data_IF_607299642974
#
_entry.id   IF_607299642974
#
_cell.length_a   1.000
_cell.length_b   1.000
_cell.length_c   1.000
_cell.angle_alpha   90.00
_cell.angle_beta   90.00
_cell.angle_gamma   90.00
#
_symmetry.space_group_name_H-M   'P 1'
#
loop_
_entity.id
_entity.type
_entity.pdbx_description
1 polymer ?
#
# COMPACT_ATOMS: atom_id res chain seq x y z
N UNK A 1 15.01 -10.03 0.88
CA UNK A 1 14.14 -11.48 1.28
C UNK A 1 12.70 -11.23 1.07
N UNK A 2 11.84 -12.57 0.99
CA UNK A 2 10.41 -12.60 0.61
C UNK A 2 9.82 -12.85 2.03
N UNK A 3 8.40 -12.89 2.63
CA UNK A 3 7.97 -12.80 3.82
C UNK A 3 6.91 -14.12 2.83
N UNK A 4 7.14 -14.99 3.93
CA UNK A 4 6.08 -15.87 3.17
C UNK A 4 4.76 -15.94 3.54
N UNK A 5 3.50 -16.81 2.74
CA UNK A 5 2.07 -16.02 2.95
C UNK A 5 1.95 -16.56 4.32
N UNK A 6 1.13 -15.94 5.11
CA UNK A 6 0.42 -16.00 6.47
C UNK A 6 -1.10 -17.04 5.92
N UNK A 7 -1.29 -17.62 7.15
CA UNK A 7 -2.82 -18.26 6.94
C UNK A 7 -3.98 -17.37 6.74
N UNK A 8 -3.76 -16.14 7.14
CA UNK A 8 -4.74 -15.10 6.55
C UNK A 8 -4.79 -15.00 5.40
N UNK A 9 -3.53 -14.48 4.67
CA UNK A 9 -3.19 -14.20 3.06
C UNK A 9 -3.54 -15.33 2.19
N UNK A 10 -3.19 -16.45 2.83
CA UNK A 10 -3.65 -17.86 2.26
C UNK A 10 -5.79 -17.74 1.59
N UNK A 11 -6.25 -17.36 2.68
CA UNK A 11 -7.82 -17.20 2.62
C UNK A 11 -7.76 -16.70 1.89
N UNK A 12 -7.74 -15.28 2.62
CA UNK A 12 -8.63 -14.16 1.53
C UNK A 12 -8.02 -14.47 0.00
N UNK A 13 -6.61 -15.18 -0.42
CA UNK A 13 -6.34 -14.99 -1.86
C UNK A 13 -7.67 -16.05 -2.52
N UNK A 14 -8.04 -17.01 -1.85
CA UNK A 14 -8.57 -17.96 -2.20
C UNK A 14 -9.81 -17.55 -2.34
N UNK A 15 -10.60 -16.88 -1.22
CA UNK A 15 -11.87 -16.25 -1.09
C UNK A 15 -11.61 -14.88 -2.45
N UNK A 16 -10.80 -14.22 -2.67
CA UNK A 16 -10.75 -13.28 -3.81
C UNK A 16 -10.96 -14.19 -5.14
N UNK A 17 -10.40 -15.50 -5.16
CA UNK A 17 -10.18 -15.81 -6.33
C UNK A 17 -11.48 -16.70 -6.67
N UNK A 18 -12.48 -16.79 -5.88
CA UNK A 18 -13.55 -17.60 -5.63
C UNK A 18 -14.49 -17.17 -6.90
N UNK A 19 -15.85 -18.19 -7.65
CA UNK A 19 -16.48 -17.88 -8.66
C UNK A 19 -17.04 -16.47 -8.17
N UNK A 20 -17.81 -16.65 -6.76
CA UNK A 20 -18.87 -15.24 -6.62
C UNK A 20 -17.92 -14.14 -6.06
N UNK A 21 -17.26 -13.73 -5.89
CA UNK A 21 -15.80 -12.92 -5.60
C UNK A 21 -14.76 -12.28 -6.36
N UNK A 22 -14.67 -13.08 -7.39
CA UNK A 22 -13.80 -12.77 -8.28
C UNK A 22 -14.02 -11.38 -9.11
N UNK A 23 -15.34 -11.25 -9.71
CA UNK A 23 -15.59 -9.86 -10.07
C UNK A 23 -15.94 -9.08 -9.12
N UNK A 24 -16.51 -9.27 -8.39
CA UNK A 24 -16.32 -7.89 -7.62
C UNK A 24 -15.68 -7.51 -6.17
N UNK A 25 -14.59 -8.09 -5.98
CA UNK A 25 -12.89 -7.46 -5.30
C UNK A 25 -11.92 -7.35 -6.21
N UNK A 26 -11.14 -6.79 -5.80
CA UNK A 26 -10.01 -6.67 -6.65
C UNK A 26 -9.17 -7.82 -5.99
N UNK A 27 -8.10 -7.98 -7.13
CA UNK A 27 -6.76 -9.13 -7.16
C UNK A 27 -6.25 -9.33 -5.74
N UNK A 28 -6.16 -10.42 -5.36
CA UNK A 28 -5.22 -10.50 -3.77
C UNK A 28 -4.31 -9.47 -3.59
N UNK A 29 -3.53 -9.08 -4.89
CA UNK A 29 -1.92 -8.79 -4.94
C UNK A 29 -2.79 -7.28 -4.76
N UNK A 30 -3.19 -6.33 -5.29
CA UNK A 30 -4.11 -5.05 -5.11
C UNK A 30 -4.39 -4.76 -3.70
N UNK A 31 -5.47 -5.84 -3.15
CA UNK A 31 -5.93 -5.73 -1.83
C UNK A 31 -4.37 -5.85 -0.58
N UNK A 32 -3.72 -6.56 -1.47
CA UNK A 32 -2.46 -6.39 -0.17
C UNK A 32 -1.42 -5.08 0.02
N UNK A 33 -1.83 -4.60 -1.25
CA UNK A 33 -1.13 -3.63 -1.75
C UNK A 33 -1.96 -2.01 -0.97
N UNK A 34 -3.07 -2.19 -1.32
CA UNK A 34 -4.18 -1.47 -0.77
C UNK A 34 -4.40 -1.15 0.99
N UNK A 35 -4.62 -2.29 1.41
CA UNK A 35 -3.66 -2.32 2.69
C UNK A 35 -2.89 -2.06 3.63
N UNK A 36 -1.29 -2.43 2.96
CA UNK A 36 -0.50 -1.84 2.99
C UNK A 36 -0.45 -0.02 3.32
N UNK A 37 -1.11 0.18 2.37
CA UNK A 37 -1.17 1.88 2.50
C UNK A 37 -2.21 2.36 3.60
N UNK A 38 -3.22 1.27 3.86
CA UNK A 38 -4.27 1.82 5.32
C UNK A 38 -3.08 1.74 6.42
N UNK A 39 -1.93 0.64 6.60
CA UNK A 39 -1.48 0.02 7.85
C UNK A 39 -0.25 0.99 7.95
N UNK A 40 0.18 1.37 6.82
CA UNK A 40 1.18 3.29 7.03
C UNK A 40 0.85 4.21 6.87
N UNK A 41 -0.31 4.54 6.87
CA UNK A 41 -0.67 6.18 6.65
C UNK A 41 -0.52 6.53 8.07
N UNK A 42 -0.01 8.01 8.27
CA UNK A 42 -0.17 8.71 9.59
C UNK A 42 -0.70 8.35 10.36
N UNK A 43 -2.20 8.42 10.29
CA UNK A 43 -3.81 8.13 10.56
C UNK A 43 -4.48 6.75 10.07
N UNK A 44 -4.12 5.54 10.66
CA UNK A 44 -4.93 4.55 10.29
C UNK A 44 -6.51 5.20 9.93
N UNK A 45 -6.72 4.53 8.87
CA UNK A 45 -8.39 5.10 8.59
C UNK A 45 -8.90 3.77 9.43
N UNK A 46 -10.35 4.66 9.42
CA UNK A 46 -11.63 3.49 10.05
C UNK A 46 -11.57 2.89 9.04
N UNK A 47 -12.28 1.32 9.28
CA UNK A 47 -12.83 0.49 8.43
C UNK A 47 -13.75 0.77 7.00
N UNK A 48 -14.35 1.57 7.62
CA UNK A 48 -15.84 2.10 6.89
C UNK A 48 -15.15 3.11 5.87
N UNK A 49 -13.74 3.65 5.74
CA UNK A 49 -13.16 4.49 4.58
C UNK A 49 -12.56 3.04 4.10
N UNK A 50 -11.62 2.73 4.54
CA UNK A 50 -10.22 1.74 3.37
C UNK A 50 -11.19 0.61 2.74
N UNK A 51 -12.24 -0.06 3.72
CA UNK A 51 -12.51 -1.68 3.29
C UNK A 51 -13.54 -0.97 1.93
N UNK A 52 -14.00 -0.63 1.52
CA UNK A 52 -14.86 -0.02 -0.16
C UNK A 52 -13.20 0.14 -1.02
N UNK A 53 -12.76 -0.17 -0.55
CA UNK A 53 -10.87 0.11 -1.92
C UNK A 53 -11.33 -0.98 -2.46
N UNK A 54 -11.31 -2.02 -1.70
CA UNK A 54 -10.97 -3.46 -2.13
C UNK A 54 -12.28 -4.10 -3.20
N UNK A 55 -13.20 -3.28 -3.36
CA UNK A 55 -14.78 -3.63 -3.84
C UNK A 55 -14.54 -2.76 -5.37
N UNK A 56 -14.68 -3.94 -6.57
CA UNK A 56 -14.78 -2.96 -7.49
C UNK A 56 -16.28 -2.67 -7.80
N UNK A 57 -17.29 -3.14 -7.26
CA UNK A 57 -18.61 -2.99 -7.27
C UNK A 57 -19.33 -3.38 -6.18
N UNK A 58 -19.58 -2.46 -5.20
CA UNK A 58 -20.54 -2.23 -4.10
C UNK A 58 -21.62 -2.59 -3.65
N UNK A 59 -22.53 -3.18 -4.74
CA UNK A 59 -23.86 -4.11 -4.75
C UNK A 59 -24.33 -5.57 -5.53
N UNK A 60 -22.76 -6.11 -5.61
CA UNK A 60 -22.99 -7.31 -5.87
C UNK A 60 -22.27 -8.66 -4.78
N UNK A 61 -22.00 -8.20 -3.30
CA UNK A 61 -21.71 -8.71 -2.41
C UNK A 61 -23.17 -9.85 -2.11
N UNK A 62 -23.06 -11.42 -2.58
CA UNK A 62 -24.58 -11.93 -2.46
C UNK A 62 -24.80 -12.35 -1.45
N UNK A 63 -24.12 -12.39 -0.49
CA UNK A 63 -24.41 -13.00 1.26
C UNK A 63 -24.11 -12.21 2.25
N UNK A 64 -24.80 -11.90 3.21
CA UNK A 64 -23.92 -10.97 4.56
C UNK A 64 -23.05 -11.96 5.43
N UNK A 65 -23.21 -13.23 5.43
CA UNK A 65 -21.90 -14.62 5.40
C UNK A 65 -20.68 -13.99 4.35
N UNK A 66 -20.48 -13.79 3.48
CA UNK A 66 -19.28 -13.55 2.35
C UNK A 66 -19.00 -12.00 3.08
N UNK A 67 -19.78 -11.54 2.92
CA UNK A 67 -19.13 -9.70 3.28
C UNK A 67 -18.96 -10.00 5.12
N UNK A 68 -19.26 -10.92 6.11
CA UNK A 68 -18.48 -10.42 7.18
C UNK A 68 -17.22 -11.46 6.90
N UNK A 69 -17.06 -12.62 6.38
CA UNK A 69 -15.90 -13.42 5.94
C UNK A 69 -14.96 -12.65 5.42
N UNK A 70 -14.80 -11.64 4.54
CA UNK A 70 -13.89 -11.01 3.58
C UNK A 70 -13.81 -9.80 4.91
N UNK A 71 -14.71 -8.93 5.61
CA UNK A 71 -14.52 -8.06 6.15
C UNK A 71 -13.51 -8.98 7.37
N UNK A 72 -13.82 -9.67 7.75
CA UNK A 72 -12.85 -10.61 9.18
C UNK A 72 -11.66 -10.63 8.62
N UNK A 73 -11.13 -11.26 7.39
CA UNK A 73 -10.34 -11.48 6.39
C UNK A 73 -9.26 -10.76 6.59
N UNK A 74 -9.69 -9.23 5.93
CA UNK A 74 -9.07 -7.99 5.79
C UNK A 74 -9.13 -7.50 6.88
N UNK A 75 -10.05 -6.98 8.14
CA UNK A 75 -8.88 -6.62 9.17
C UNK A 75 -8.09 -7.86 10.30
N UNK A 76 -8.17 -8.66 9.78
CA UNK A 76 -6.85 -9.85 10.35
C UNK A 76 -5.88 -9.27 9.43
N UNK A 77 -5.76 -9.45 8.36
CA UNK A 77 -5.02 -8.55 7.19
C UNK A 77 -4.11 -7.32 7.30
N UNK A 78 -4.99 -6.36 8.09
CA UNK A 78 -4.48 -5.06 8.47
C UNK A 78 -3.59 -5.13 10.21
N UNK A 79 -4.09 -6.14 10.52
CA UNK A 79 -3.58 -6.34 12.15
C UNK A 79 -2.55 -6.94 12.09
N UNK A 80 -2.42 -8.06 11.37
CA UNK A 80 -1.02 -8.76 10.64
C UNK A 80 0.10 -7.54 10.09
N UNK A 81 -0.53 -6.74 9.09
CA UNK A 81 0.65 -5.86 8.92
C UNK A 81 1.12 -4.77 9.46
N UNK A 82 0.15 -4.18 10.01
CA UNK A 82 0.64 -3.14 11.80
C UNK A 82 1.28 -4.22 12.69
N UNK A 83 1.13 -5.05 13.20
CA UNK A 83 2.10 -5.76 13.77
C UNK A 83 3.84 -6.26 12.83
N UNK A 84 4.07 -6.62 11.44
CA UNK A 84 5.14 -6.68 10.87
C UNK A 84 5.92 -5.16 10.42
N UNK A 85 4.89 -3.88 10.95
CA UNK A 85 5.43 -3.11 10.51
C UNK A 85 6.02 -2.23 12.10
N UNK A 86 5.55 -2.85 12.76
CA UNK A 86 5.74 -2.59 14.40
C UNK A 86 6.87 -3.61 14.95
N UNK A 87 7.24 -4.46 13.89
CA UNK A 87 8.47 -5.49 14.33
C UNK A 87 9.23 -5.32 12.99
N UNK A 88 9.95 -4.37 12.56
CA UNK A 88 10.16 -3.73 11.26
C UNK A 88 10.62 -4.90 10.22
N UNK A 89 9.55 -5.55 10.03
CA UNK A 89 9.78 -6.62 9.32
C UNK A 89 8.39 -6.34 7.91
N UNK A 90 9.33 -4.84 7.27
CA UNK A 90 9.15 -4.58 5.77
C UNK A 90 9.35 -5.09 4.67
N UNK A 91 8.68 -6.10 4.07
CA UNK A 91 8.83 -7.06 2.70
C UNK A 91 7.61 -7.29 1.88
N UNK A 92 8.31 -7.34 0.53
CA UNK A 92 7.31 -7.67 -0.41
C UNK A 92 6.78 -8.95 0.04
N UNK A 93 5.41 -9.82 -0.54
CA UNK A 93 5.07 -10.99 -0.20
C UNK A 93 5.88 -11.86 -1.31
N UNK A 94 5.84 -13.30 -1.22
CA UNK A 94 6.41 -13.61 -2.00
C UNK A 94 5.89 -14.03 -3.50
N UNK A 95 6.70 -14.14 -4.83
CA UNK A 95 5.70 -14.32 -5.70
C UNK A 95 5.56 -12.62 -6.30
N UNK A 96 6.14 -12.19 -5.81
CA UNK A 96 5.90 -10.26 -6.17
C UNK A 96 7.34 -10.00 -6.84
N UNK A 97 7.47 -9.42 -8.07
CA UNK A 97 8.89 -9.61 -8.49
C UNK A 97 8.72 -9.01 -10.12
N UNK A 98 9.81 -9.02 -10.30
CA UNK A 98 10.44 -8.55 -11.66
C UNK A 98 10.84 -9.78 -12.44
N UNK A 99 11.55 -11.07 -12.39
CA UNK A 99 12.15 -12.06 -13.16
C UNK A 99 11.23 -12.61 -13.92
N UNK A 100 10.01 -12.44 -13.83
CA UNK A 100 8.42 -13.61 -14.45
C UNK A 100 7.81 -13.18 -14.57
N UNK A 101 7.01 -12.98 -15.89
CA UNK A 101 5.97 -12.09 -16.38
C UNK A 101 4.76 -12.31 -15.19
N UNK A 102 4.26 -13.25 -14.40
CA UNK A 102 3.67 -13.60 -13.56
C UNK A 102 4.01 -12.25 -12.05
N UNK A 103 5.30 -12.45 -11.75
CA UNK A 103 5.39 -11.87 -11.12
C UNK A 103 5.43 -10.51 -11.09
N UNK A 104 5.92 -9.55 -12.27
CA UNK A 104 5.65 -8.77 -12.75
C UNK A 104 4.51 -8.14 -12.75
N UNK A 105 3.20 -8.94 -13.19
CA UNK A 105 1.84 -8.86 -13.07
C UNK A 105 1.69 -8.93 -11.59
N UNK A 106 1.94 -9.30 -10.63
CA UNK A 106 1.43 -9.21 -8.98
C UNK A 106 2.26 -8.26 -8.45
N UNK A 107 3.37 -7.99 -8.79
CA UNK A 107 3.75 -6.54 -8.81
C UNK A 107 2.90 -4.99 -8.72
N UNK A 108 2.65 -5.10 -10.37
CA UNK A 108 1.94 -4.37 -10.69
C UNK A 108 0.91 -3.85 -10.19
N UNK A 109 0.18 -5.23 -9.87
CA UNK A 109 -1.17 -4.72 -8.98
C UNK A 109 -1.07 -4.52 -7.59
N UNK A 110 -0.01 -5.18 -6.93
CA UNK A 110 0.20 -4.63 -5.15
C UNK A 110 0.71 -2.93 -5.26
N UNK A 111 1.73 -2.85 -6.44
CA UNK A 111 1.80 -1.37 -6.48
C UNK A 111 0.80 -0.21 -7.20
N UNK A 112 -0.59 -0.74 -7.65
CA UNK A 112 -2.11 0.03 -7.98
C UNK A 112 -2.67 -0.08 -6.91
N UNK A 113 -2.85 -0.72 -6.11
CA UNK A 113 -3.32 -0.77 -4.81
C UNK A 113 -2.56 -0.20 -4.02
N UNK A 114 -1.46 -0.39 -3.47
CA UNK A 114 -0.77 0.92 -2.61
C UNK A 114 -1.23 2.23 -2.96
N UNK A 115 -0.92 2.34 -4.24
CA UNK A 115 -1.23 4.23 -5.06
C UNK A 115 -2.30 4.46 -4.96
N UNK A 116 -3.16 3.45 -4.72
CA UNK A 116 -4.80 3.79 -5.05
C UNK A 116 -5.21 4.22 -3.10
N UNK A 117 -4.70 3.40 -2.00
CA UNK A 117 -4.77 3.70 -0.53
C UNK A 117 -4.84 5.37 -0.51
N UNK A 118 -2.61 5.61 -0.64
CA UNK A 118 -2.01 6.51 -0.80
C UNK A 118 -3.04 7.56 -0.79
N UNK A 119 -3.70 7.92 -2.55
CA UNK A 119 -4.44 8.65 -3.11
C UNK A 119 -5.47 9.18 -2.62
N UNK A 120 -6.30 7.60 -1.80
CA UNK A 120 -7.64 8.17 -1.15
C UNK A 120 -7.47 8.71 0.29
N UNK A 121 -5.64 8.40 0.81
CA UNK A 121 -5.39 9.22 2.18
C UNK A 121 -4.66 10.36 2.05
N UNK A 122 -4.54 10.73 1.10
CA UNK A 122 -4.44 12.49 0.65
C UNK A 122 -4.07 13.53 1.76
N UNK A 123 -5.34 13.50 1.98
CA UNK A 123 -5.80 14.68 2.90
C UNK A 123 -5.60 14.29 4.59
N UNK A 124 -5.06 12.82 5.04
CA UNK A 124 -4.32 12.80 5.63
C UNK A 124 -2.89 13.15 5.96
N UNK A 125 -2.39 12.77 5.16
CA UNK A 125 -1.00 12.86 4.95
C UNK A 125 -0.78 14.17 4.84
N UNK A 126 -1.37 14.80 4.24
CA UNK A 126 -1.51 16.60 3.89
C UNK A 126 -1.84 17.30 5.35
N UNK A 127 -2.46 16.78 5.95
CA UNK A 127 -2.55 17.41 7.34
C UNK A 127 -1.72 17.10 8.37
N UNK A 128 -1.01 15.61 8.63
CA UNK A 128 0.52 15.67 8.80
C UNK A 128 1.51 16.57 8.73
N UNK A 129 1.99 16.60 7.30
CA UNK A 129 2.30 17.77 6.66
C UNK A 129 2.07 19.04 7.38
N UNK A 130 1.37 19.74 7.43
CA UNK A 130 0.71 21.15 7.30
C UNK A 130 1.08 20.87 8.84
N UNK A 131 1.08 20.12 10.22
CA UNK A 131 1.47 19.92 11.49
C UNK A 131 2.75 20.24 11.66
N UNK A 132 3.63 19.55 10.91
CA UNK A 132 5.06 19.25 10.62
C UNK A 132 5.70 20.75 10.28
N UNK A 133 5.01 21.47 9.48
CA UNK A 133 5.59 22.82 8.96
C UNK A 133 5.75 23.47 9.53
N UNK A 134 4.79 23.58 10.97
CA UNK A 134 4.95 24.32 11.75
C UNK A 134 6.11 24.34 12.81
N UNK A 135 6.67 23.33 12.95
CA UNK A 135 7.87 23.13 13.95
C UNK A 135 9.00 22.49 13.46
N UNK A 136 9.24 22.07 11.84
CA UNK A 136 10.23 21.45 11.69
C UNK A 136 10.57 21.51 9.98
N UNK A 137 10.52 23.13 9.53
CA UNK A 137 9.71 23.06 7.76
C UNK A 137 11.38 22.66 7.40
N UNK A 138 12.57 22.68 7.58
CA UNK A 138 13.77 21.88 7.42
C UNK A 138 13.60 20.88 7.07
N UNK A 139 13.38 19.90 8.00
CA UNK A 139 13.38 18.50 7.87
C UNK A 139 12.33 18.08 7.18
N UNK A 140 11.32 18.70 6.45
CA UNK A 140 9.87 18.74 6.21
C UNK A 140 10.49 18.45 4.44
N UNK A 141 11.10 19.34 3.97
CA UNK A 141 11.97 19.28 2.64
C UNK A 141 12.04 17.48 2.19
N UNK A 142 12.69 17.73 2.94
CA UNK A 142 13.60 16.00 2.58
C UNK A 142 12.68 14.90 2.84
N UNK A 143 11.72 14.68 3.65
CA UNK A 143 10.70 13.54 3.39
C UNK A 143 10.02 13.84 2.57
N UNK A 144 9.61 14.89 1.79
CA UNK A 144 8.82 15.27 0.84
C UNK A 144 9.72 14.96 -0.29
N UNK A 145 10.64 14.88 -0.28
CA UNK A 145 11.88 14.45 -1.88
C UNK A 145 11.80 12.78 -1.44
N UNK A 146 11.91 12.06 -0.16
CA UNK A 146 11.64 10.42 0.03
C UNK A 146 10.26 9.98 -0.36
N UNK A 147 9.58 10.92 -0.32
CA UNK A 147 7.85 10.73 -0.20
C UNK A 147 7.76 10.48 -1.82
N UNK A 148 8.38 11.42 -2.39
CA UNK A 148 8.21 11.25 -3.67
C UNK A 148 9.27 10.45 -4.70
N UNK A 149 9.93 9.77 -4.16
CA UNK A 149 11.18 8.92 -4.58
C UNK A 149 10.54 7.74 -4.40
N UNK A 150 9.64 7.39 -3.62
CA UNK A 150 9.13 6.65 -3.01
C UNK A 150 7.73 6.36 -3.96
N UNK A 151 6.87 7.12 -4.15
CA UNK A 151 5.75 7.17 -4.78
C UNK A 151 6.32 7.22 -7.04
N UNK A 152 7.42 7.81 -6.85
CA UNK A 152 7.96 6.95 -8.11
C UNK A 152 8.07 5.83 -8.75
N UNK A 153 8.74 5.19 -7.30
CA UNK A 153 9.28 3.79 -7.45
C UNK A 153 7.93 2.73 -7.75
N UNK A 154 6.90 3.90 -6.72
CA UNK A 154 5.33 2.70 -6.84
C UNK A 154 4.52 2.67 -8.23
N UNK A 155 4.76 4.20 -8.55
CA UNK A 155 3.99 4.40 -10.10
C UNK A 155 5.14 3.54 -11.09
N UNK A 156 6.01 3.48 -11.09
CA UNK A 156 7.13 2.95 -12.38
C UNK A 156 6.52 1.25 -12.36
N UNK A 157 6.24 0.62 -10.72
CA UNK A 157 5.94 -0.61 -11.03
C UNK A 157 5.00 -1.00 -11.14
N UNK A 158 4.15 -0.06 -11.12
CA UNK A 158 2.65 0.05 -11.04
C UNK A 158 2.16 0.06 -12.46
N UNK A 159 2.89 -0.29 -13.55
CA UNK A 159 2.66 0.07 -15.00
C UNK A 159 4.05 0.30 -15.60
N UNK A 160 4.88 -0.73 -15.65
CA UNK A 160 6.27 -0.68 -16.40
C UNK A 160 6.35 -0.42 -18.04
N UNK A 161 5.26 -0.82 -18.31
CA UNK A 161 5.25 -0.82 -20.34
C UNK A 161 5.34 0.97 -20.30
N UNK A 162 3.82 1.54 -19.68
CA UNK A 162 3.41 3.18 -19.71
C UNK A 162 5.20 3.81 -19.43
N UNK A 163 5.74 3.38 -18.01
CA UNK A 163 6.62 3.81 -17.47
C UNK A 163 7.94 4.26 -18.66
N UNK A 164 8.40 3.21 -19.11
CA UNK A 164 9.31 2.72 -20.31
C UNK A 164 9.03 3.26 -21.81
N UNK A 165 7.53 3.31 -21.79
CA UNK A 165 7.22 4.50 -23.21
C UNK A 165 7.32 5.98 -23.37
N UNK A 166 7.24 6.02 -21.27
CA UNK A 166 7.32 7.25 -21.26
C UNK A 166 8.86 8.17 -21.26
N UNK A 167 9.45 7.28 -20.71
CA UNK A 167 11.06 7.36 -20.69
C UNK A 167 11.88 7.44 -21.81
N UNK A 168 11.49 6.26 -22.85
CA UNK A 168 12.24 6.78 -23.95
C UNK A 168 11.48 7.88 -25.08
N UNK A 169 10.17 8.38 -24.64
CA UNK A 169 9.24 9.99 -25.09
C UNK A 169 10.49 10.80 -24.09
N UNK A 170 11.03 11.14 -23.31
CA UNK A 170 12.14 12.16 -23.30
C UNK A 170 13.66 11.24 -23.35
N UNK A 171 13.72 10.60 -24.23
CA UNK A 171 15.35 10.00 -24.24
C UNK A 171 16.27 9.44 -23.56
N UNK A 172 15.25 8.52 -22.74
CA UNK A 172 15.97 8.11 -21.79
C UNK A 172 15.20 6.25 -22.27
N UNK A 173 16.47 5.72 -23.29
CA UNK A 173 15.63 4.05 -23.85
C UNK A 173 16.34 2.98 -22.90
N UNK A 174 16.92 3.60 -21.88
CA UNK A 174 18.06 2.27 -20.87
C UNK A 174 17.07 2.02 -19.07
N UNK A 175 15.85 2.43 -19.45
CA UNK A 175 15.19 2.23 -18.39
C UNK A 175 14.60 0.92 -18.49
N UNK A 176 13.70 0.19 -19.44
CA UNK A 176 13.94 -1.06 -19.92
C UNK A 176 14.74 -1.90 -19.00
N UNK A 177 15.91 -1.96 -19.44
CA UNK A 177 17.14 -2.76 -18.91
C UNK A 177 17.68 -2.62 -17.46
N UNK A 178 17.07 -1.21 -16.77
CA UNK A 178 17.48 -1.05 -15.75
C UNK A 178 16.33 -1.15 -14.38
N UNK A 179 15.29 -1.92 -15.15
CA UNK A 179 14.10 -2.05 -13.93
C UNK A 179 14.38 -3.32 -13.31
N UNK A 180 15.21 -3.91 -13.66
CA UNK A 180 15.45 -5.38 -12.59
C UNK A 180 16.61 -5.00 -11.90
N UNK A 181 17.42 -3.79 -11.85
CA UNK A 181 18.32 -2.92 -10.57
C UNK A 181 17.61 -2.07 -10.37
N UNK A 182 16.85 -1.12 -10.50
CA UNK A 182 16.09 -0.64 -9.86
C UNK A 182 15.13 -1.32 -9.01
N UNK A 183 14.56 -2.28 -9.19
CA UNK A 183 13.83 -3.20 -8.44
C UNK A 183 14.46 -3.88 -7.01
N UNK A 184 16.25 -3.55 -6.95
CA UNK A 184 16.91 -3.78 -5.88
C UNK A 184 16.26 -2.94 -4.59
N UNK A 185 16.45 -2.01 -4.94
CA UNK A 185 16.07 -0.99 -4.01
C UNK A 185 14.23 -0.87 -3.48
N UNK A 186 13.57 -1.43 -4.32
CA UNK A 186 12.05 -1.48 -3.74
C UNK A 186 11.77 -1.59 -2.14
N UNK A 187 12.28 -2.42 -1.64
CA UNK A 187 12.15 -2.89 -0.49
C UNK A 187 12.57 -1.87 0.42
N UNK A 188 13.60 -1.17 0.00
CA UNK A 188 14.30 0.25 0.54
C UNK A 188 13.35 1.35 0.86
N UNK A 189 12.36 1.09 -0.41
CA UNK A 189 11.65 2.30 -0.89
C UNK A 189 10.71 2.05 0.50
N UNK A 190 10.14 1.17 0.65
CA UNK A 190 8.74 0.56 1.64
C UNK A 190 9.25 1.13 2.93
N UNK A 191 10.35 0.59 3.34
CA UNK A 191 10.85 0.93 4.76
C UNK A 191 10.63 2.89 4.67
N UNK A 192 11.12 3.32 3.42
CA UNK A 192 11.22 4.51 3.56
C UNK A 192 10.11 5.23 3.84
N UNK A 193 9.49 4.63 3.16
CA UNK A 193 7.40 5.31 2.98
C UNK A 193 6.98 5.12 4.46
N UNK A 194 7.19 4.05 5.12
CA UNK A 194 6.78 3.51 6.49
C UNK A 194 7.20 4.27 7.39
N UNK A 195 8.49 4.06 7.65
CA UNK A 195 9.73 5.14 8.54
C UNK A 195 8.87 7.06 8.42
N UNK A 196 8.40 6.98 7.09
CA UNK A 196 8.25 8.80 6.72
C UNK A 196 6.81 9.14 7.87
N UNK A 197 6.03 7.78 7.72
CA UNK A 197 4.17 8.00 8.01
C UNK A 197 4.54 7.68 9.75
N UNK A 198 5.74 7.38 10.28
CA UNK A 198 6.07 7.38 11.53
C UNK A 198 6.49 8.39 12.32
N UNK A 199 7.30 8.93 11.01
CA UNK A 199 7.94 10.18 11.95
C UNK A 199 6.71 11.13 11.67
N UNK A 200 5.61 11.19 10.81
CA UNK A 200 4.40 12.40 11.02
C UNK A 200 3.65 12.33 12.02
N UNK A 201 3.25 10.96 12.71
CA UNK A 201 2.41 10.37 13.63
C UNK A 201 2.93 11.23 14.66
N UNK A 202 4.00 11.48 15.14
CA UNK A 202 4.88 12.44 16.12
C UNK A 202 4.32 14.19 16.07
N UNK A 203 3.49 14.39 15.44
CA UNK A 203 2.53 15.58 14.83
C UNK A 203 1.01 15.52 15.20
N UNK A 204 0.73 14.47 14.67
CA UNK A 204 -0.69 14.49 15.13
C UNK A 204 -1.43 14.13 16.58
N UNK A 205 -2.22 14.87 16.95
CA UNK A 205 -2.93 14.83 18.66
C UNK A 205 -3.06 13.46 18.75
N UNK A 206 -2.39 12.78 19.86
CA UNK A 206 -2.82 11.24 20.18
C UNK A 206 -4.62 11.07 20.15
N UNK A 207 -4.42 9.91 19.45
CA UNK A 207 -5.77 9.55 18.89
C UNK A 207 -6.92 9.27 20.28
N UNK A 208 -5.72 8.90 21.33
CA UNK A 208 -6.21 8.18 22.65
C UNK A 208 -6.16 8.85 23.46
N UNK A 209 -5.93 10.53 23.52
CA UNK A 209 -6.65 11.37 24.72
C UNK A 209 -7.55 12.28 24.40
N UNK A 210 -8.58 12.19 23.26
CA UNK A 210 -9.69 12.54 23.40
C UNK A 210 -10.90 11.58 24.03
N UNK A 211 -10.50 10.38 24.43
CA UNK A 211 -11.55 9.60 25.11
C UNK A 211 -11.38 9.56 26.60
N UNK A 212 -10.29 10.58 27.38
CA UNK A 212 -10.25 10.69 28.80
C UNK A 212 -11.39 12.13 29.24
N UNK A 213 -11.64 12.87 28.39
CA UNK A 213 -12.48 14.45 28.82
C UNK A 213 -14.06 14.12 27.84
N UNK A 214 -14.76 13.07 28.40
CA UNK A 214 -15.98 13.02 28.94
C UNK A 214 -16.52 12.46 29.89
#
# INVERSE_FOLDING_TARGET
>A
MFKNESGVETKLRALCASPELSDVVHPFEFILGSVFAAAAAPEIPMPEIWLPWVIKKSNQLSSTQQADELTNLLMALLQNQLKDMSDEIIQLPAGIGVRRSSEQKCLALWCQGMLLGHSQLEAVWQHAWDKMQVTKKEEMQKLQKDLSHCLYMFTTFADMPLAVAQAKQRGNDSLEDMLPKIFQSFGESMKIYVGLSGRLVDFLPNQFETFEQQ
#
